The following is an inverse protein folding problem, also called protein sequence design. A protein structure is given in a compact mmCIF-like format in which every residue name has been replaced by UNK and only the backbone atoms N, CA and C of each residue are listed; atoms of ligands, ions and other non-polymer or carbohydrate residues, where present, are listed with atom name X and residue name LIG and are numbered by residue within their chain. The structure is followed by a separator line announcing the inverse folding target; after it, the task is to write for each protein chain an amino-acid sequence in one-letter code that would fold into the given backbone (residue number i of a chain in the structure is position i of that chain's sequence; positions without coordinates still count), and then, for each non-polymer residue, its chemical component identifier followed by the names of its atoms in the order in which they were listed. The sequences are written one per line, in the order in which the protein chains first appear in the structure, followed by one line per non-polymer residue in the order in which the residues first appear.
data_IF_398279954595
#
_entry.id   IF_398279954595
#
_cell.length_a   1.000
_cell.length_b   1.000
_cell.length_c   1.000
_cell.angle_alpha   90.00
_cell.angle_beta   90.00
_cell.angle_gamma   90.00
#
_symmetry.space_group_name_H-M   'P 1'
#
loop_
_entity.id
_entity.type
_entity.pdbx_description
1 polymer ?
#
# COMPACT_ATOMS: atom_id res chain seq x y z
N UNK A 1 -10.51 27.98 4.59
CA UNK A 1 -11.89 26.65 5.00
C UNK A 1 -11.43 26.87 6.47
N UNK A 2 -12.47 27.13 7.10
CA UNK A 2 -12.59 27.02 8.61
C UNK A 2 -13.02 25.58 8.96
N UNK A 3 -12.64 24.46 9.47
CA UNK A 3 -12.74 23.28 10.11
C UNK A 3 -13.03 23.82 11.39
N UNK A 4 -14.47 23.42 11.60
CA UNK A 4 -15.57 23.87 12.37
C UNK A 4 -14.99 22.38 13.46
N UNK A 5 -15.27 22.68 15.06
CA UNK A 5 -14.48 22.31 16.14
C UNK A 5 -15.38 20.71 16.35
N UNK A 6 -16.45 20.83 15.44
CA UNK A 6 -17.39 19.21 15.78
C UNK A 6 -17.18 18.07 14.89
N UNK A 7 -15.38 17.58 14.49
CA UNK A 7 -14.86 16.57 13.58
C UNK A 7 -14.04 16.17 14.80
N UNK A 8 -14.29 15.30 15.81
CA UNK A 8 -13.44 15.08 16.80
C UNK A 8 -12.79 13.74 16.49
N UNK A 9 -12.94 13.27 15.60
CA UNK A 9 -12.24 11.65 15.36
C UNK A 9 -12.10 11.67 13.42
N UNK A 10 -10.98 11.64 13.26
CA UNK A 10 -9.97 10.56 12.00
C UNK A 10 -10.95 10.17 11.23
N UNK A 11 -12.04 8.60 11.70
CA UNK A 11 -12.68 8.50 10.72
C UNK A 11 -14.07 9.37 10.55
N UNK A 12 -14.46 10.31 10.88
CA UNK A 12 -15.42 11.32 10.60
C UNK A 12 -15.17 12.15 9.98
N UNK A 13 -13.52 12.57 9.98
CA UNK A 13 -12.86 13.21 8.98
C UNK A 13 -12.74 12.47 7.21
N UNK A 14 -12.11 11.50 7.43
CA UNK A 14 -12.30 10.45 6.53
C UNK A 14 -13.09 10.51 5.46
N UNK A 15 -14.76 10.40 6.51
CA UNK A 15 -15.99 9.87 5.72
C UNK A 15 -16.48 11.48 5.46
N UNK A 16 -16.15 12.73 5.71
CA UNK A 16 -16.44 14.06 5.29
C UNK A 16 -15.75 14.26 4.07
N UNK A 17 -14.20 14.06 3.87
CA UNK A 17 -13.59 14.24 2.79
C UNK A 17 -14.20 13.40 1.62
N UNK A 18 -14.26 11.79 2.06
CA UNK A 18 -14.95 11.32 0.72
C UNK A 18 -16.41 11.92 0.64
N UNK A 19 -17.24 11.87 1.55
CA UNK A 19 -18.32 12.17 0.98
C UNK A 19 -18.39 13.79 -0.09
N UNK A 20 -16.87 14.74 0.39
CA UNK A 20 -16.77 15.85 -0.44
C UNK A 20 -15.92 16.20 -1.75
N UNK A 21 -15.73 15.00 -1.38
CA UNK A 21 -14.16 14.69 -2.68
C UNK A 21 -14.67 13.97 -3.28
N UNK A 22 -15.49 13.01 -3.62
CA UNK A 22 -15.97 12.00 -4.11
C UNK A 22 -14.73 10.33 -3.57
N UNK A 23 -15.78 9.53 -4.17
CA UNK A 23 -14.72 8.27 -3.53
C UNK A 23 -13.31 8.39 -4.54
N UNK A 24 -12.27 7.90 -4.12
CA UNK A 24 -11.04 7.49 -4.27
C UNK A 24 -11.54 6.37 -5.98
N UNK A 25 -11.63 5.98 -6.90
CA UNK A 25 -11.81 4.93 -7.87
C UNK A 25 -13.27 4.52 -7.84
N UNK A 26 -14.28 4.95 -7.70
CA UNK A 26 -15.26 4.94 -7.69
C UNK A 26 -15.57 4.03 -6.51
N UNK A 27 -14.89 4.23 -5.30
CA UNK A 27 -15.62 3.23 -3.97
C UNK A 27 -17.01 3.64 -3.81
N UNK A 28 -17.53 2.57 -3.19
CA UNK A 28 -19.17 2.65 -2.91
C UNK A 28 -18.68 1.51 -1.33
N UNK A 29 -19.18 2.60 -0.34
CA UNK A 29 -18.99 2.39 1.32
C UNK A 29 -20.19 1.18 1.77
N UNK A 30 -21.16 1.03 0.85
CA UNK A 30 -22.22 -0.21 1.56
C UNK A 30 -21.94 -1.40 1.03
N UNK A 31 -20.89 -2.06 0.01
CA UNK A 31 -20.64 -2.66 -1.36
C UNK A 31 -19.65 -3.76 0.25
N UNK A 32 -20.06 -5.18 -0.37
CA UNK A 32 -19.51 -6.29 0.23
C UNK A 32 -19.40 -7.38 -0.81
N UNK A 33 -17.29 -7.64 -0.99
CA UNK A 33 -17.07 -8.63 -1.49
C UNK A 33 -17.96 -9.91 -1.08
N UNK A 34 -18.18 -10.22 -2.74
CA UNK A 34 -18.90 -11.81 -2.74
C UNK A 34 -17.95 -12.81 -3.17
N UNK A 35 -16.87 -12.92 -3.90
CA UNK A 35 -16.30 -13.42 -4.59
C UNK A 35 -14.82 -13.03 -4.66
N UNK A 36 -13.94 -14.11 -4.18
CA UNK A 36 -12.45 -14.22 -3.14
C UNK A 36 -11.56 -14.95 -4.25
N UNK A 37 -12.26 -14.98 -5.42
CA UNK A 37 -11.37 -16.34 -6.35
C UNK A 37 -10.21 -15.98 -6.55
N UNK A 38 -9.79 -14.73 -6.65
CA UNK A 38 -9.00 -13.98 -6.83
C UNK A 38 -8.00 -13.58 -6.31
N UNK A 39 -8.23 -13.87 -4.70
CA UNK A 39 -7.43 -13.29 -3.75
C UNK A 39 -6.58 -14.12 -3.55
N UNK A 40 -4.77 -13.42 -3.51
CA UNK A 40 -3.94 -14.10 -3.63
C UNK A 40 -2.61 -14.54 -5.38
N UNK A 41 -4.10 -13.99 -6.37
CA UNK A 41 -3.22 -14.00 -7.79
C UNK A 41 -2.16 -13.07 -7.70
N UNK A 42 -1.17 -13.30 -7.97
CA UNK A 42 0.32 -13.04 -8.85
C UNK A 42 0.15 -12.25 -10.23
N UNK A 43 0.69 -11.35 -10.26
CA UNK A 43 0.68 -10.46 -11.73
C UNK A 43 2.09 -9.81 -11.24
N UNK A 44 3.15 -10.34 -12.82
CA UNK A 44 4.56 -9.89 -12.57
C UNK A 44 4.52 -8.34 -13.38
N UNK A 45 4.92 -7.46 -12.63
CA UNK A 45 4.78 -6.29 -13.77
C UNK A 45 6.04 -6.09 -14.52
N UNK A 46 7.11 -6.36 -13.68
CA UNK A 46 8.54 -6.37 -14.01
C UNK A 46 9.33 -7.53 -13.47
N UNK A 47 10.19 -8.41 -14.31
CA UNK A 47 11.64 -8.88 -14.26
C UNK A 47 12.73 -7.72 -14.30
N UNK A 48 13.84 -8.28 -13.38
CA UNK A 48 15.10 -7.26 -13.33
C UNK A 48 15.80 -8.37 -14.84
N UNK A 49 16.58 -7.50 -15.07
CA UNK A 49 17.74 -7.69 -16.36
C UNK A 49 18.79 -7.79 -16.09
N UNK A 50 19.11 -7.81 -14.82
CA UNK A 50 20.31 -7.44 -14.02
C UNK A 50 20.20 -7.74 -12.85
N UNK A 51 21.35 -8.92 -12.10
CA UNK A 51 21.61 -9.07 -11.10
C UNK A 51 20.42 -10.52 -10.86
N UNK A 52 20.34 -10.65 -9.48
CA UNK A 52 19.43 -11.85 -8.84
C UNK A 52 17.36 -10.90 -9.21
N UNK A 53 17.58 -9.41 -9.08
CA UNK A 53 16.76 -8.60 -8.84
C UNK A 53 16.21 -8.21 -7.36
N UNK A 54 16.26 -6.86 -7.15
CA UNK A 54 15.19 -6.60 -5.97
C UNK A 54 13.62 -6.53 -5.75
N UNK A 55 13.42 -6.98 -4.74
CA UNK A 55 11.73 -7.51 -4.84
C UNK A 55 10.76 -6.01 -4.22
N UNK A 56 10.35 -5.94 -4.99
CA UNK A 56 9.19 -4.60 -4.61
C UNK A 56 7.73 -5.45 -5.11
N UNK A 57 6.81 -5.60 -4.22
CA UNK A 57 5.28 -6.33 -4.03
C UNK A 57 4.71 -5.35 -3.49
N UNK A 58 3.54 -5.48 -4.39
CA UNK A 58 2.55 -4.09 -4.66
C UNK A 58 1.37 -4.80 -3.92
N UNK A 59 0.54 -4.36 -3.18
CA UNK A 59 -0.67 -5.14 -2.27
C UNK A 59 -1.69 -3.94 -2.15
N UNK A 60 -2.89 -3.85 -2.66
CA UNK A 60 -4.13 -3.53 -2.54
C UNK A 60 -4.70 -3.32 -1.34
N UNK A 61 -5.08 -2.66 -0.88
CA UNK A 61 -5.86 -2.40 0.10
C UNK A 61 -7.12 -1.79 0.15
N UNK A 62 -9.12 -2.24 0.72
CA UNK A 62 -9.35 -1.57 0.25
C UNK A 62 -10.40 -1.52 -1.00
N UNK A 63 -9.43 -2.51 -1.80
CA UNK A 63 -10.31 -3.05 -2.66
C UNK A 63 -11.04 -4.02 -3.23
N UNK A 64 -12.41 -4.41 -3.39
CA UNK A 64 -13.60 -5.43 -3.66
C UNK A 64 -13.33 -6.04 -4.74
N UNK A 65 -13.54 -6.91 -4.37
CA UNK A 65 -14.28 -7.72 -5.91
C UNK A 65 -14.31 -7.43 -7.31
N UNK A 66 -15.49 -6.29 -7.03
CA UNK A 66 -15.62 -5.73 -8.29
C UNK A 66 -14.76 -4.57 -8.44
N UNK A 67 -13.91 -4.11 -8.01
CA UNK A 67 -13.04 -3.11 -8.08
C UNK A 67 -11.80 -3.83 -8.87
N UNK A 68 -11.56 -5.29 -8.82
CA UNK A 68 -10.58 -5.97 -8.97
C UNK A 68 -11.31 -6.52 -10.44
N UNK A 69 -12.92 -6.69 -10.53
CA UNK A 69 -13.12 -6.84 -11.38
C UNK A 69 -13.01 -5.99 -13.12
N UNK A 70 -13.47 -4.73 -12.62
CA UNK A 70 -13.33 -3.22 -13.58
C UNK A 70 -11.98 -3.14 -13.99
N UNK A 71 -10.90 -4.06 -13.31
CA UNK A 71 -9.40 -3.36 -13.78
C UNK A 71 -8.82 -2.32 -12.43
N UNK A 72 -9.78 -1.63 -11.92
CA UNK A 72 -9.16 -0.62 -10.97
C UNK A 72 -7.63 -0.68 -10.39
N UNK A 73 -7.77 -2.25 -9.90
CA UNK A 73 -6.71 -2.62 -8.74
C UNK A 73 -5.36 -2.50 -9.27
N UNK A 74 -5.48 -3.16 -11.06
CA UNK A 74 -4.57 -3.68 -12.00
C UNK A 74 -4.09 -1.98 -12.26
N UNK A 75 -5.04 -0.96 -12.50
CA UNK A 75 -4.40 0.13 -12.69
C UNK A 75 -3.91 1.10 -11.97
N UNK A 76 -3.87 1.11 -10.51
CA UNK A 76 -3.25 1.42 -9.66
C UNK A 76 -2.22 1.08 -8.99
N UNK A 77 -1.94 -0.18 -9.29
CA UNK A 77 -0.32 -1.00 -9.44
C UNK A 77 0.68 -0.71 -10.27
N UNK A 78 0.10 -0.71 -11.93
CA UNK A 78 0.48 -0.01 -12.69
C UNK A 78 1.39 0.92 -12.56
N UNK A 79 0.38 2.02 -12.25
CA UNK A 79 0.51 3.66 -11.52
C UNK A 79 1.52 3.61 -10.83
N UNK A 80 1.34 2.90 -9.28
CA UNK A 80 2.51 2.79 -8.34
C UNK A 80 3.82 2.66 -8.85
N UNK A 81 4.14 1.25 -9.73
CA UNK A 81 5.18 1.11 -9.68
C UNK A 81 5.86 2.09 -11.08
N UNK A 82 5.29 2.75 -11.88
CA UNK A 82 5.63 3.69 -12.80
C UNK A 82 5.95 4.85 -11.68
N UNK A 83 5.15 5.75 -10.45
CA UNK A 83 5.48 6.48 -9.95
C UNK A 83 7.21 6.23 -8.74
N UNK A 84 6.85 5.16 -8.59
CA UNK A 84 8.50 4.88 -7.96
C UNK A 84 9.36 4.93 -8.14
N UNK A 85 9.43 4.37 -10.24
CA UNK A 85 10.55 4.73 -10.84
C UNK A 85 10.87 5.94 -11.84
N UNK A 86 9.65 6.88 -11.33
CA UNK A 86 10.11 8.47 -11.43
C UNK A 86 11.07 8.90 -10.42
N UNK A 87 11.50 8.92 -9.45
CA UNK A 87 12.53 9.66 -8.78
C UNK A 87 13.87 8.81 -8.90
N UNK A 88 14.99 9.03 -9.02
CA UNK A 88 16.15 8.91 -8.82
C UNK A 88 16.74 8.29 -7.35
N UNK A 89 17.59 7.46 -6.89
CA UNK A 89 18.43 6.19 -8.20
C UNK A 89 17.21 5.39 -8.34
N UNK A 90 16.27 5.39 -8.44
CA UNK A 90 15.58 4.05 -9.17
C UNK A 90 15.61 3.89 -10.42
N UNK A 91 15.36 5.23 -11.12
CA UNK A 91 14.69 5.49 -12.45
C UNK A 91 15.65 4.96 -13.21
N UNK A 92 17.12 5.07 -12.69
CA UNK A 92 18.70 4.73 -13.57
C UNK A 92 18.67 3.46 -13.47
N UNK A 93 18.42 2.66 -12.46
CA UNK A 93 18.50 1.69 -12.24
C UNK A 93 17.44 0.67 -11.44
N UNK A 94 16.40 1.23 -12.59
CA UNK A 94 15.13 0.34 -12.73
C UNK A 94 15.61 -1.06 -13.46
N UNK A 95 16.45 -1.32 -14.17
CA UNK A 95 16.47 -2.89 -14.37
C UNK A 95 17.12 -4.17 -13.58
N UNK A 96 17.38 -3.69 -12.13
CA UNK A 96 17.84 -4.48 -11.17
C UNK A 96 16.76 -4.78 -10.18
N UNK A 97 15.56 -4.50 -10.53
CA UNK A 97 14.09 -4.74 -9.73
C UNK A 97 13.10 -5.71 -10.48
N UNK A 98 12.82 -6.52 -9.75
CA UNK A 98 11.53 -7.43 -9.56
C UNK A 98 10.32 -6.82 -9.29
N UNK A 99 9.28 -6.31 -9.85
CA UNK A 99 8.39 -5.78 -9.05
C UNK A 99 6.73 -6.94 -9.65
N UNK A 100 5.99 -7.33 -8.84
CA UNK A 100 4.80 -7.88 -7.88
C UNK A 100 3.99 -7.17 -7.46
N UNK A 101 2.45 -6.97 -8.75
CA UNK A 101 1.13 -6.92 -7.87
C UNK A 101 0.99 -8.20 -7.55
N UNK A 102 0.04 -8.43 -5.66
CA UNK A 102 -0.28 -9.08 -5.42
C UNK A 102 -1.75 -8.97 -5.51
N UNK A 103 -3.04 -9.97 -5.66
CA UNK A 103 -4.22 -9.49 -5.60
C UNK A 103 -4.58 -9.58 -4.63
N UNK A 104 -5.13 -8.27 -3.32
CA UNK A 104 -5.95 -8.92 -2.08
C UNK A 104 -7.45 -7.95 -1.86
N UNK A 105 -8.38 -9.26 -2.10
CA UNK A 105 -9.70 -8.64 -2.08
C UNK A 105 -9.71 -8.26 -0.26
N UNK A 106 -10.45 -7.27 -0.55
CA UNK A 106 -11.08 -6.93 0.70
C UNK A 106 -12.42 -7.02 0.76
N UNK A 107 -13.15 -7.16 1.89
CA UNK A 107 -14.75 -7.04 2.21
C UNK A 107 -15.27 -5.94 1.68
N UNK A 108 -14.56 -4.64 2.32
CA UNK A 108 -15.12 -3.83 2.08
C UNK A 108 -14.01 -2.63 1.74
N UNK A 109 -14.69 -1.37 0.85
CA UNK A 109 -13.56 -0.64 0.38
C UNK A 109 -13.74 0.72 1.09
N UNK A 110 -13.98 0.74 2.46
CA UNK A 110 -13.96 2.28 3.19
C UNK A 110 -12.88 1.41 4.38
N UNK A 111 -12.35 2.56 5.24
CA UNK A 111 -12.04 1.99 6.41
C UNK A 111 -12.80 2.80 7.45
N UNK A 112 -13.60 2.33 7.99
CA UNK A 112 -14.58 3.10 9.03
C UNK A 112 -15.01 1.69 10.35
N UNK A 113 -15.48 1.96 11.41
CA UNK A 113 -15.77 1.02 12.58
C UNK A 113 -17.14 -0.42 11.96
N UNK A 114 -16.59 -1.35 12.12
CA UNK A 114 -17.13 -2.71 11.25
C UNK A 114 -17.03 -2.72 9.96
N UNK A 115 -16.16 -1.83 9.16
CA UNK A 115 -15.40 -2.80 7.89
C UNK A 115 -14.44 -3.23 8.03
N UNK A 116 -14.14 -4.34 7.02
CA UNK A 116 -12.92 -5.61 7.11
C UNK A 116 -12.12 -4.93 5.71
N UNK A 117 -11.09 -4.79 5.80
CA UNK A 117 -9.92 -4.67 4.40
C UNK A 117 -9.10 -5.86 4.76
N UNK A 118 -8.37 -6.23 3.47
CA UNK A 118 -7.81 -7.18 3.21
C UNK A 118 -6.55 -7.35 4.24
N UNK A 119 -5.55 -6.16 4.22
CA UNK A 119 -4.66 -6.52 5.63
C UNK A 119 -4.83 -5.54 6.84
N UNK A 120 -6.25 -5.21 6.56
CA UNK A 120 -6.97 -4.82 8.19
C UNK A 120 -6.57 -3.54 8.37
N UNK A 121 -5.94 -2.75 7.28
CA UNK A 121 -5.79 -1.36 7.14
C UNK A 121 -6.64 -0.49 8.02
N UNK A 122 -6.05 0.71 8.70
CA UNK A 122 -6.50 1.80 9.52
C UNK A 122 -5.66 3.36 9.26
N UNK A 123 -6.68 4.06 9.87
CA UNK A 123 -6.09 5.47 10.04
C UNK A 123 -5.87 5.92 11.51
N UNK A 124 -4.72 6.29 11.51
CA UNK A 124 -4.51 6.78 13.21
C UNK A 124 -4.67 8.44 13.40
N UNK A 125 -3.92 8.49 14.51
CA UNK A 125 -4.08 10.18 14.68
C UNK A 125 -2.99 10.60 13.45
N UNK A 126 -2.87 11.89 13.06
CA UNK A 126 -1.87 12.80 12.94
C UNK A 126 -1.98 12.12 11.29
N UNK A 127 -0.60 11.77 10.37
CA UNK A 127 -0.76 11.43 9.52
C UNK A 127 -0.56 9.79 9.07
N UNK A 128 -0.45 9.52 10.73
CA UNK A 128 -0.27 7.70 10.65
C UNK A 128 -1.82 6.98 9.93
N UNK A 129 -0.56 5.99 9.21
CA UNK A 129 -1.35 4.89 8.66
C UNK A 129 -0.90 3.73 9.20
N UNK A 130 -1.67 2.34 9.11
CA UNK A 130 -1.37 1.22 9.23
C UNK A 130 -2.10 -0.32 8.62
N UNK A 131 -1.96 -1.10 8.64
CA UNK A 131 -2.30 -2.73 8.61
C UNK A 131 -1.77 -3.48 9.51
N UNK A 132 -2.62 -4.70 8.94
CA UNK A 132 -1.29 -5.89 10.10
C UNK A 132 -0.65 -6.30 9.04
N UNK A 133 1.11 -6.28 9.59
CA UNK A 133 2.18 -6.43 8.59
C UNK A 133 2.25 -7.94 8.67
N UNK A 134 1.62 -8.61 9.31
CA UNK A 134 1.63 -10.34 9.00
C UNK A 134 1.03 -10.64 7.85
N UNK A 135 0.12 -10.32 7.56
CA UNK A 135 -0.78 -10.46 6.45
C UNK A 135 -0.45 -9.90 5.08
N UNK A 136 0.62 -8.36 5.02
CA UNK A 136 1.02 -7.66 4.34
C UNK A 136 2.32 -8.59 3.72
N UNK A 137 2.77 -9.50 4.79
CA UNK A 137 4.19 -10.54 4.75
C UNK A 137 3.36 -11.67 3.85
N UNK A 138 2.30 -12.12 4.09
CA UNK A 138 1.02 -13.38 3.34
C UNK A 138 1.65 -13.02 2.23
N UNK A 139 1.04 -12.25 1.71
CA UNK A 139 0.64 -11.94 0.62
C UNK A 139 1.78 -11.60 0.18
N UNK A 140 2.68 -10.74 0.44
CA UNK A 140 3.91 -11.15 -0.55
C UNK A 140 4.66 -12.40 -0.20
N UNK A 141 4.73 -13.05 0.22
CA UNK A 141 4.92 -15.08 0.18
C UNK A 141 4.38 -15.38 -0.50
N UNK A 142 3.44 -15.13 -1.87
CA UNK A 142 2.47 -15.46 -2.75
C UNK A 142 3.47 -15.22 -4.12
N UNK A 143 4.13 -14.29 -3.71
CA UNK A 143 4.78 -13.73 -5.26
C UNK A 143 6.78 -14.00 -5.41
N UNK A 144 7.05 -14.09 -4.00
CA UNK A 144 9.00 -14.24 -3.45
C UNK A 144 8.60 -15.75 -2.24
N UNK A 145 9.67 -16.50 -2.66
CA UNK A 145 10.16 -17.59 -1.05
C UNK A 145 10.60 -16.60 -0.10
N UNK A 146 10.60 -17.59 0.85
CA UNK A 146 10.64 -16.73 2.19
C UNK A 146 12.17 -15.83 2.43
N UNK A 147 12.66 -16.61 2.07
CA UNK A 147 14.87 -16.61 2.00
C UNK A 147 14.45 -15.03 1.67
N UNK A 148 13.95 -14.52 0.38
CA UNK A 148 13.96 -13.44 0.23
C UNK A 148 12.97 -12.02 0.48
N UNK A 149 12.23 -12.45 1.78
CA UNK A 149 11.38 -11.71 2.70
C UNK A 149 12.27 -10.45 3.32
N UNK A 150 13.33 -10.90 3.92
CA UNK A 150 14.06 -9.87 4.24
C UNK A 150 15.03 -8.75 3.98
N UNK A 151 14.85 -9.19 2.64
CA UNK A 151 15.34 -8.01 0.96
C UNK A 151 14.42 -7.38 0.71
N UNK A 152 12.86 -7.79 0.84
CA UNK A 152 11.69 -7.30 0.13
C UNK A 152 11.06 -5.96 0.38
N UNK A 153 10.50 -4.87 -0.67
CA UNK A 153 10.41 -3.91 0.17
C UNK A 153 8.59 -4.35 -0.51
N UNK A 154 7.57 -4.29 0.49
CA UNK A 154 6.20 -4.18 0.81
C UNK A 154 5.40 -3.14 0.36
N UNK A 155 4.80 -3.01 -0.52
CA UNK A 155 3.95 -1.47 -0.60
C UNK A 155 2.26 -1.53 -0.76
N UNK A 156 1.56 -1.05 -0.04
CA UNK A 156 0.29 -1.33 0.78
C UNK A 156 -0.13 -0.61 0.11
N UNK A 157 -1.13 -0.28 -0.96
CA UNK A 157 -1.72 0.63 -1.40
C UNK A 157 -3.41 0.98 -1.01
N UNK A 158 -3.68 1.71 0.16
CA UNK A 158 -4.87 2.03 0.79
C UNK A 158 -5.85 2.88 -0.29
N UNK A 159 -7.05 2.18 -0.51
CA UNK A 159 -7.91 2.90 -1.17
C UNK A 159 -8.43 3.90 -0.70
N UNK A 160 -7.92 5.15 -0.48
CA UNK A 160 -8.41 6.51 0.28
C UNK A 160 -7.93 7.57 -0.76
N UNK A 161 -8.22 8.68 -0.57
CA UNK A 161 -8.11 9.68 -0.89
C UNK A 161 -7.35 10.94 0.19
N UNK A 162 -7.56 9.75 1.44
CA UNK A 162 -6.67 10.65 2.51
C UNK A 162 -5.06 10.57 2.38
N UNK A 163 -4.09 12.13 2.50
CA UNK A 163 -2.70 12.24 2.21
C UNK A 163 -2.01 11.66 3.46
N UNK A 164 -1.61 10.96 3.82
CA UNK A 164 -0.97 10.13 5.03
C UNK A 164 0.05 9.22 4.49
N UNK A 165 0.78 8.13 5.40
CA UNK A 165 1.76 7.56 5.15
C UNK A 165 2.61 7.10 6.33
N UNK A 166 3.32 6.07 6.49
CA UNK A 166 3.97 5.29 7.48
C UNK A 166 4.88 4.07 6.76
N UNK A 167 5.89 3.96 7.05
CA UNK A 167 6.84 2.75 6.75
C UNK A 167 7.26 1.80 7.94
N UNK A 168 6.93 0.41 8.27
CA UNK A 168 7.22 -0.39 9.26
C UNK A 168 8.75 -0.84 8.68
N UNK A 169 9.99 -1.00 9.39
CA UNK A 169 11.05 -1.69 9.02
C UNK A 169 11.37 -2.67 9.83
N UNK A 170 11.46 -3.54 9.57
CA UNK A 170 11.95 -4.49 10.22
C UNK A 170 13.44 -5.43 10.23
N UNK A 171 13.97 -5.79 11.84
CA UNK A 171 14.88 -6.10 11.86
C UNK A 171 14.73 -7.73 11.04
N UNK A 172 16.39 -8.30 10.16
CA UNK A 172 16.36 -9.34 9.28
C UNK A 172 15.88 -10.61 10.11
N UNK A 173 16.31 -10.59 11.38
CA UNK A 173 16.06 -12.56 12.04
C UNK A 173 14.65 -12.58 12.06
N UNK A 174 13.83 -11.95 11.83
CA UNK A 174 12.20 -12.03 11.94
C UNK A 174 11.64 -11.93 13.26
N UNK A 175 12.05 -11.02 13.99
CA UNK A 175 11.79 -10.42 14.99
C UNK A 175 10.10 -9.84 15.16
N UNK A 176 8.96 -10.18 15.45
CA UNK A 176 8.27 -9.29 15.58
C UNK A 176 8.31 -8.23 15.85
N UNK A 177 9.10 -7.40 16.38
CA UNK A 177 9.34 -6.45 17.20
C UNK A 177 9.88 -4.90 16.12
N UNK A 178 9.07 -3.90 16.19
CA UNK A 178 9.68 -2.89 15.30
C UNK A 178 11.38 -2.60 15.71
N UNK A 179 11.75 -2.58 14.33
CA UNK A 179 12.77 -2.25 14.29
C UNK A 179 13.17 -0.92 13.80
N UNK A 180 12.77 0.17 13.95
CA UNK A 180 12.89 1.84 13.22
C UNK A 180 14.09 1.68 12.42
N UNK A 181 15.42 1.15 12.95
CA UNK A 181 16.39 1.17 11.88
C UNK A 181 16.75 -0.43 11.45
N UNK A 182 15.23 -0.98 11.27
CA UNK A 182 15.87 -2.64 10.87
C UNK A 182 16.53 -2.60 9.11
N UNK A 183 17.11 -3.11 8.86
CA UNK A 183 17.74 -3.38 7.67
C UNK A 183 16.73 -5.04 7.12
N UNK A 184 15.81 -5.42 7.78
CA UNK A 184 15.10 -6.69 6.88
C UNK A 184 13.72 -5.65 6.07
N UNK A 185 13.05 -6.42 5.50
CA UNK A 185 11.72 -6.19 5.16
C UNK A 185 11.41 -4.85 5.23
N UNK A 186 10.60 -4.14 4.42
CA UNK A 186 9.81 -2.90 4.86
C UNK A 186 8.20 -3.46 4.57
N UNK A 187 7.81 -2.56 4.96
CA UNK A 187 6.21 -2.62 5.17
C UNK A 187 5.36 -1.07 4.88
N UNK A 188 5.34 -0.47 3.96
CA UNK A 188 5.03 0.93 3.47
C UNK A 188 3.48 0.78 3.42
N UNK A 189 2.73 1.77 3.76
CA UNK A 189 1.32 1.64 4.23
C UNK A 189 1.17 3.35 3.68
N UNK A 190 0.51 3.87 2.40
CA UNK A 190 0.07 5.22 2.01
C UNK A 190 -0.99 4.97 1.18
N UNK A 191 -2.25 5.97 1.41
CA UNK A 191 -3.57 5.97 0.49
C UNK A 191 -3.28 6.53 -0.61
N UNK A 192 -3.95 6.15 -1.86
CA UNK A 192 -3.50 6.16 -3.19
C UNK A 192 -3.48 7.87 -3.59
N UNK A 193 -4.42 8.82 -2.46
CA UNK A 193 -4.31 10.55 -2.82
C UNK A 193 -5.80 10.50 -3.53
N UNK A 194 -5.43 12.32 -3.65
CA UNK A 194 -6.40 12.79 -4.13
C UNK A 194 -5.92 13.18 -5.66
N UNK A 195 -4.80 13.10 -6.07
CA UNK A 195 -4.12 13.04 -7.39
C UNK A 195 -2.99 12.06 -7.77
N UNK A 196 -2.42 12.12 -9.04
CA UNK A 196 -0.72 11.30 -8.94
C UNK A 196 -0.04 12.04 -8.50
N UNK A 197 -0.13 13.76 -8.30
CA UNK A 197 1.18 14.26 -7.41
C UNK A 197 1.21 14.21 -6.13
N UNK A 198 0.01 14.09 -5.40
CA UNK A 198 -0.15 13.77 -3.91
C UNK A 198 0.43 12.06 -3.61
N UNK A 199 0.26 11.12 -4.94
CA UNK A 199 0.51 10.05 -4.89
C UNK A 199 2.62 9.69 -4.96
N UNK A 200 2.71 10.40 -5.95
CA UNK A 200 3.88 10.70 -6.16
C UNK A 200 4.68 10.52 -4.80
N UNK A 201 4.54 12.21 -4.22
CA UNK A 201 4.97 12.42 -3.21
C UNK A 201 5.30 11.55 -2.22
N UNK A 202 3.84 10.15 -1.21
CA UNK A 202 3.92 9.25 -0.77
C UNK A 202 4.87 8.07 -1.35
N UNK A 203 4.85 7.74 -2.29
CA UNK A 203 6.01 6.60 -3.15
C UNK A 203 7.46 7.09 -2.94
N UNK A 204 7.31 8.78 -2.81
CA UNK A 204 8.78 8.65 -2.63
C UNK A 204 9.64 8.58 -1.73
N UNK A 205 8.46 9.31 -0.48
CA UNK A 205 9.00 9.41 1.12
C UNK A 205 8.43 7.96 1.46
N UNK A 206 7.87 7.17 1.81
CA UNK A 206 7.42 6.21 2.12
C UNK A 206 8.01 4.77 1.79
N UNK A 207 7.81 4.63 0.32
CA UNK A 207 8.47 3.42 -0.19
C UNK A 207 10.36 3.78 -0.29
N UNK A 208 10.48 4.88 -1.23
CA UNK A 208 11.79 5.09 -1.68
C UNK A 208 12.96 5.49 -0.47
N UNK A 209 12.16 6.48 0.29
CA UNK A 209 13.00 6.91 1.20
C UNK A 209 13.14 6.10 2.54
N UNK A 210 11.76 5.99 3.26
CA UNK A 210 12.03 5.03 4.65
C UNK A 210 11.97 3.42 3.89
N UNK A 211 11.34 3.22 2.95
CA UNK A 211 11.14 1.50 2.90
C UNK A 211 12.73 0.97 1.98
N UNK A 212 12.94 1.74 1.24
CA UNK A 212 13.74 0.98 0.24
C UNK A 212 15.35 1.52 1.01
N UNK A 213 15.53 2.83 0.63
CA UNK A 213 16.90 3.53 1.30
C UNK A 213 17.18 3.73 2.83
N UNK A 214 16.54 3.23 3.70
CA UNK A 214 15.87 2.92 5.19
C UNK A 214 16.84 4.56 5.72
N UNK A 215 16.09 4.93 5.38
CA UNK A 215 15.96 7.15 5.77
C UNK A 215 15.48 6.96 7.32
N UNK A 216 15.75 7.60 8.22
CA UNK A 216 15.31 8.26 8.88
C UNK A 216 14.24 9.57 8.73
N UNK A 217 13.35 9.87 9.14
CA UNK A 217 12.31 11.28 9.26
C UNK A 217 13.50 12.22 10.11
#
# INVERSE_FOLDING_TARGET
VVFSSALSDYGEIAAFFTEKLGSPNGTDASYNSTDYSKDGDVRILQKASKGNGIDIILIGDGYSDRLIADGTYDRTMDQAMELFFKAEPYKTHRDMFNVYAVTAVSQNEVYATGTSTAVEGYFGSSMHVGGNDAKAMEYALKAISDDKLNDALIIVMMNSTAFAGTCYMYDPVHSAELDYFGNGTSVAYFPVGVNEEALEQLIRHEAGGHGFAKLAD
#
